data_IF_934572969688
#
_entry.id   IF_934572969688
#
_cell.length_a   1.000
_cell.length_b   1.000
_cell.length_c   1.000
_cell.angle_alpha   90.00
_cell.angle_beta   90.00
_cell.angle_gamma   90.00
#
_symmetry.space_group_name_H-M   'P 1'
#
loop_
_entity.id
_entity.type
_entity.pdbx_description
1 polymer ?
#
# COMPACT_ATOMS: atom_id res chain seq x y z
N UNK A 1 4.53 -11.93 31.86
CA UNK A 1 4.83 -13.15 33.16
C UNK A 1 6.05 -12.22 33.01
N UNK A 2 6.70 -12.54 34.48
CA UNK A 2 8.36 -12.55 34.62
C UNK A 2 9.01 -13.55 34.01
N UNK A 3 9.75 -13.71 33.48
CA UNK A 3 10.74 -15.03 33.01
C UNK A 3 12.23 -14.37 33.44
N UNK A 4 12.42 -15.39 34.24
CA UNK A 4 14.06 -15.45 35.02
C UNK A 4 14.28 -16.26 34.04
N UNK A 5 16.06 -16.04 33.44
CA UNK A 5 16.59 -17.10 32.79
C UNK A 5 17.90 -16.56 32.69
N UNK A 6 19.21 -17.25 32.37
CA UNK A 6 20.57 -16.91 32.21
C UNK A 6 21.14 -16.55 30.94
N UNK A 7 21.99 -15.74 30.42
CA UNK A 7 23.01 -15.60 29.20
C UNK A 7 23.54 -16.55 28.72
N UNK A 8 23.26 -17.65 27.72
CA UNK A 8 24.06 -18.45 26.97
C UNK A 8 25.06 -18.18 26.34
N UNK A 9 24.98 -17.16 25.54
CA UNK A 9 25.37 -16.58 24.72
C UNK A 9 25.50 -15.40 24.41
N UNK A 10 26.37 -14.29 23.80
CA UNK A 10 26.15 -13.34 23.48
C UNK A 10 27.34 -12.54 22.50
N UNK A 11 26.46 -12.04 21.22
CA UNK A 11 27.92 -11.70 20.21
C UNK A 11 27.25 -10.30 19.44
N UNK A 12 28.25 -9.07 19.48
CA UNK A 12 27.66 -8.23 18.85
C UNK A 12 27.00 -8.22 17.02
N UNK A 13 26.29 -8.03 16.88
CA UNK A 13 25.47 -8.34 15.71
C UNK A 13 25.46 -7.48 14.53
N UNK A 14 25.13 -5.98 15.41
CA UNK A 14 25.37 -4.72 14.40
C UNK A 14 26.09 -3.66 15.42
N UNK A 15 25.82 -2.68 14.78
CA UNK A 15 26.28 -1.03 15.44
C UNK A 15 25.81 -0.97 16.54
N UNK A 16 24.55 -1.45 16.75
CA UNK A 16 23.94 -0.63 18.03
C UNK A 16 23.09 -2.19 18.45
N UNK A 17 23.44 -3.51 17.95
CA UNK A 17 22.44 -4.14 18.39
C UNK A 17 23.34 -6.14 18.70
N UNK A 18 23.08 -6.39 19.98
CA UNK A 18 23.64 -7.75 20.29
C UNK A 18 22.69 -8.85 19.84
N UNK A 19 23.03 -9.99 19.10
CA UNK A 19 22.32 -11.33 19.66
C UNK A 19 22.52 -11.93 20.77
N UNK A 20 21.56 -12.31 21.42
CA UNK A 20 21.29 -12.96 22.82
C UNK A 20 21.25 -14.47 23.07
N UNK A 21 21.41 -15.27 23.28
CA UNK A 21 21.31 -16.44 23.68
C UNK A 21 20.67 -17.01 25.24
N UNK A 22 19.51 -17.78 25.36
CA UNK A 22 19.07 -17.86 26.91
C UNK A 22 18.72 -18.80 27.00
N UNK A 23 19.23 -19.74 28.52
CA UNK A 23 18.38 -21.29 28.37
C UNK A 23 17.05 -21.53 28.17
N UNK A 24 16.13 -20.45 28.96
CA UNK A 24 14.63 -20.14 28.81
C UNK A 24 14.57 -19.17 27.67
N UNK A 25 14.06 -19.58 26.51
CA UNK A 25 13.57 -18.45 25.58
C UNK A 25 11.93 -18.28 25.45
N UNK A 26 10.87 -17.67 26.13
CA UNK A 26 9.56 -17.71 26.11
C UNK A 26 9.34 -17.13 25.07
N UNK A 27 9.89 -16.26 24.18
CA UNK A 27 9.46 -15.06 22.82
C UNK A 27 9.05 -16.01 21.63
N UNK A 28 8.35 -15.75 20.84
CA UNK A 28 8.31 -16.81 19.40
C UNK A 28 8.94 -15.83 18.23
N UNK A 29 9.57 -17.16 17.65
CA UNK A 29 10.62 -16.26 16.27
C UNK A 29 10.03 -16.24 15.28
N UNK A 30 10.20 -14.98 14.46
CA UNK A 30 10.21 -14.23 13.07
C UNK A 30 9.85 -16.20 12.14
N UNK A 31 8.68 -16.40 11.80
CA UNK A 31 8.24 -17.48 10.87
C UNK A 31 7.01 -17.61 10.71
N UNK A 32 6.72 -18.28 9.26
CA UNK A 32 5.45 -18.27 8.75
C UNK A 32 4.62 -16.90 8.13
N UNK A 33 5.37 -16.05 7.95
CA UNK A 33 4.68 -14.85 7.50
C UNK A 33 4.64 -13.81 8.90
N UNK A 34 4.99 -14.51 10.29
CA UNK A 34 4.76 -13.85 11.30
C UNK A 34 5.68 -13.05 12.03
N UNK A 35 5.97 -11.70 12.43
CA UNK A 35 6.95 -11.11 12.94
C UNK A 35 7.54 -12.11 14.16
N UNK A 36 8.97 -11.90 14.18
CA UNK A 36 9.31 -12.35 15.77
C UNK A 36 8.47 -11.09 17.18
N UNK A 37 8.64 -11.95 18.01
CA UNK A 37 8.20 -10.91 19.58
C UNK A 37 9.04 -10.01 19.87
N UNK A 38 8.61 -8.60 20.15
CA UNK A 38 9.85 -7.80 20.23
C UNK A 38 9.12 -8.13 22.11
N UNK A 39 10.32 -7.24 23.43
CA UNK A 39 9.91 -6.40 24.93
C UNK A 39 11.08 -6.30 25.45
N UNK A 40 11.32 -6.45 26.58
CA UNK A 40 12.36 -5.77 27.19
C UNK A 40 13.38 -6.84 28.00
N UNK A 41 14.68 -6.79 27.95
CA UNK A 41 15.63 -7.67 28.99
C UNK A 41 16.37 -6.69 29.99
N UNK A 42 16.13 -7.18 31.13
CA UNK A 42 16.32 -6.32 32.09
C UNK A 42 18.03 -7.22 33.49
N UNK A 43 18.10 -6.74 33.62
CA UNK A 43 19.26 -7.27 35.22
C UNK A 43 19.65 -5.65 36.40
N UNK A 44 20.36 -6.08 37.29
CA UNK A 44 21.00 -4.68 37.86
C UNK A 44 22.07 -3.94 36.69
N UNK A 45 23.00 -4.73 35.92
CA UNK A 45 24.02 -4.44 35.12
C UNK A 45 23.62 -4.02 34.05
N UNK A 46 22.09 -4.49 33.48
CA UNK A 46 21.88 -4.50 31.72
C UNK A 46 20.82 -4.20 31.60
N UNK A 47 20.69 -3.32 30.59
CA UNK A 47 19.05 -3.06 30.37
C UNK A 47 18.87 -2.89 28.75
N UNK A 48 17.52 -3.72 27.60
CA UNK A 48 17.99 -3.42 26.64
C UNK A 48 16.16 -3.69 26.04
N UNK A 49 16.37 -3.19 24.79
CA UNK A 49 14.65 -3.51 24.14
C UNK A 49 15.34 -4.70 23.25
N UNK A 50 13.97 -5.66 23.36
CA UNK A 50 14.70 -6.57 22.49
C UNK A 50 13.25 -6.41 21.28
N UNK A 51 13.91 -6.07 19.86
CA UNK A 51 13.56 -5.84 18.81
C UNK A 51 13.13 -6.68 17.95
N UNK A 52 13.62 -8.29 18.04
CA UNK A 52 12.95 -9.08 17.60
C UNK A 52 13.65 -10.37 18.19
N UNK A 53 12.73 -11.60 18.03
CA UNK A 53 13.05 -13.38 18.23
C UNK A 53 13.06 -13.87 17.05
N UNK A 54 14.56 -14.45 16.94
CA UNK A 54 14.56 -15.23 15.38
C UNK A 54 15.14 -16.64 15.82
N UNK A 55 15.63 -17.37 14.85
CA UNK A 55 15.36 -18.90 14.94
C UNK A 55 16.64 -19.00 13.51
N UNK A 56 18.12 -19.52 14.07
CA UNK A 56 18.80 -20.15 13.08
C UNK A 56 19.06 -22.04 13.49
N UNK A 57 20.02 -22.28 12.74
CA UNK A 57 20.58 -23.94 13.24
C UNK A 57 20.91 -24.36 14.90
N UNK A 58 21.47 -22.85 15.31
CA UNK A 58 21.60 -23.12 17.05
C UNK A 58 20.16 -22.96 17.65
N UNK A 59 19.57 -22.92 16.96
CA UNK A 59 18.27 -22.50 17.94
C UNK A 59 17.70 -20.52 17.98
N UNK A 60 16.38 -20.24 19.01
CA UNK A 60 16.17 -18.98 18.75
C UNK A 60 17.48 -18.32 19.62
N UNK A 61 17.51 -16.99 19.25
CA UNK A 61 18.05 -15.67 19.72
C UNK A 61 16.89 -14.54 19.95
N UNK A 62 17.42 -13.61 20.55
CA UNK A 62 17.02 -12.20 20.57
C UNK A 62 17.84 -10.83 20.32
N UNK A 63 17.43 -10.31 19.17
CA UNK A 63 18.23 -9.37 18.87
C UNK A 63 17.85 -7.94 20.07
N UNK A 64 18.91 -7.75 20.69
CA UNK A 64 18.61 -6.72 21.71
C UNK A 64 19.41 -5.32 21.05
N UNK A 65 18.82 -4.39 21.63
CA UNK A 65 19.20 -3.02 21.63
C UNK A 65 19.72 -2.60 22.91
N UNK A 66 21.15 -2.46 23.60
CA UNK A 66 20.97 -2.25 24.44
C UNK A 66 20.61 -0.28 25.13
N UNK A 67 19.93 -0.41 26.58
CA UNK A 67 19.74 1.07 26.37
C UNK A 67 20.35 1.35 27.74
N UNK A 68 21.37 0.43 28.98
CA UNK A 68 22.38 0.83 29.86
C UNK A 68 23.12 -0.81 29.49
N UNK A 69 24.35 -0.46 30.17
CA UNK A 69 25.18 -1.88 30.19
C UNK A 69 25.35 -2.87 28.37
N UNK A 70 25.97 -3.66 28.71
CA UNK A 70 25.79 -5.09 27.94
C UNK A 70 25.53 -5.68 28.50
N UNK A 71 25.26 -6.88 27.66
CA UNK A 71 24.77 -8.52 27.98
C UNK A 71 25.78 -9.35 28.08
N UNK A 72 26.02 -9.88 28.97
CA UNK A 72 27.25 -11.07 29.51
C UNK A 72 27.00 -12.20 29.99
N UNK A 73 27.60 -13.37 29.57
CA UNK A 73 27.41 -14.67 29.02
C UNK A 73 27.20 -15.30 30.90
N UNK A 74 26.29 -15.96 31.51
CA UNK A 74 26.29 -15.94 32.83
C UNK A 74 25.42 -15.28 33.42
N UNK A 75 24.83 -14.22 33.07
CA UNK A 75 24.48 -13.27 33.68
C UNK A 75 23.01 -13.46 33.97
N UNK A 76 22.06 -13.21 34.76
CA UNK A 76 20.91 -13.70 35.26
C UNK A 76 20.35 -12.52 35.08
N UNK A 77 19.04 -13.02 34.07
CA UNK A 77 18.25 -11.66 33.33
C UNK A 77 16.90 -12.24 33.82
N UNK A 78 15.81 -11.07 33.58
CA UNK A 78 14.63 -11.22 33.55
C UNK A 78 13.98 -10.43 31.79
N UNK A 79 12.91 -11.72 31.33
CA UNK A 79 12.32 -10.92 29.79
C UNK A 79 11.29 -10.89 30.36
N UNK A 80 10.63 -9.63 29.51
CA UNK A 80 9.28 -9.07 29.14
C UNK A 80 8.90 -9.25 28.28
N UNK A 81 8.07 -9.85 27.63
CA UNK A 81 7.07 -9.87 26.19
C UNK A 81 6.66 -9.36 26.59
N UNK A 82 6.42 -8.40 25.37
CA UNK A 82 4.68 -7.29 24.65
C UNK A 82 3.86 -8.09 24.85
N UNK A 83 3.18 -8.41 25.43
CA UNK A 83 1.99 -9.26 25.37
C UNK A 83 1.03 -9.04 24.96
N UNK A 84 0.83 -7.62 24.49
CA UNK A 84 -0.05 -7.07 23.79
C UNK A 84 0.06 -7.47 21.93
N UNK A 85 1.29 -7.44 22.02
CA UNK A 85 1.84 -7.64 20.67
C UNK A 85 1.80 -9.12 19.92
N UNK A 86 1.88 -9.61 20.68
CA UNK A 86 2.69 -11.03 21.09
C UNK A 86 0.76 -11.59 20.57
N UNK A 87 -0.64 -11.47 21.62
CA UNK A 87 -1.82 -11.18 21.19
C UNK A 87 -2.35 -11.15 19.71
N UNK A 88 -1.83 -10.00 19.52
CA UNK A 88 -2.82 -9.42 18.34
C UNK A 88 -1.93 -10.00 17.24
N UNK A 89 -0.95 -10.43 17.29
CA UNK A 89 -0.19 -11.36 15.87
C UNK A 89 -0.50 -12.90 15.90
N UNK A 90 -0.97 -13.48 17.28
CA UNK A 90 -1.27 -14.55 17.87
C UNK A 90 -2.87 -14.60 17.04
N UNK A 91 -3.90 -13.61 17.58
CA UNK A 91 -5.33 -13.83 16.89
C UNK A 91 -5.14 -13.53 15.22
N UNK A 92 -4.44 -12.18 15.11
CA UNK A 92 -4.26 -12.28 13.33
C UNK A 92 -3.91 -13.34 12.66
N UNK A 93 -2.89 -14.48 12.56
CA UNK A 93 -2.84 -15.47 12.27
C UNK A 93 -4.26 -16.22 12.61
N UNK A 94 -4.44 -16.64 13.28
CA UNK A 94 -5.36 -17.82 13.61
C UNK A 94 -6.21 -17.19 12.37
N UNK A 95 -6.63 -15.90 12.25
CA UNK A 95 -8.01 -15.42 11.40
C UNK A 95 -7.24 -15.21 10.43
N UNK A 96 -6.18 -15.24 9.50
CA UNK A 96 -5.75 -15.74 8.28
C UNK A 96 -5.75 -16.65 8.31
N UNK A 97 -5.65 -18.16 8.63
CA UNK A 97 -5.77 -19.43 8.53
C UNK A 97 -7.44 -19.40 8.49
N UNK A 98 -8.27 -19.15 9.21
CA UNK A 98 -9.59 -19.16 8.80
C UNK A 98 -9.82 -18.43 7.50
N UNK A 99 -9.67 -17.42 6.72
CA UNK A 99 -10.16 -16.58 5.80
C UNK A 99 -9.40 -17.32 4.99
N UNK A 100 -7.99 -17.81 4.76
CA UNK A 100 -7.48 -18.02 3.79
C UNK A 100 -8.27 -19.69 3.26
N UNK A 101 -8.70 -20.44 4.00
CA UNK A 101 -9.37 -21.64 4.12
C UNK A 101 -10.71 -21.64 3.69
N UNK A 102 -11.33 -20.33 3.47
CA UNK A 102 -13.02 -19.84 3.61
C UNK A 102 -12.66 -20.06 1.80
N UNK A 103 -11.84 -18.98 1.34
CA UNK A 103 -11.50 -18.59 0.08
C UNK A 103 -11.07 -20.09 -0.56
N UNK A 104 -9.81 -20.59 -0.02
CA UNK A 104 -9.63 -21.69 -1.10
C UNK A 104 -11.14 -22.88 -1.32
N UNK A 105 -11.38 -23.15 -0.19
CA UNK A 105 -12.65 -24.01 -0.25
C UNK A 105 -14.31 -23.69 -1.42
N UNK A 106 -13.65 -21.68 -1.72
CA UNK A 106 -15.12 -20.97 -2.55
C UNK A 106 -14.99 -21.03 -3.54
N UNK A 107 -13.54 -21.52 -3.75
CA UNK A 107 -12.63 -21.07 -5.15
C UNK A 107 -11.50 -22.49 -5.57
N UNK A 108 -12.21 -23.41 -6.17
CA UNK A 108 -11.03 -24.32 -6.68
C UNK A 108 -10.09 -23.84 -7.57
N UNK A 109 -8.91 -23.63 -7.16
CA UNK A 109 -7.70 -23.60 -7.97
C UNK A 109 -6.95 -22.30 -7.52
N UNK A 110 -7.43 -21.98 -6.15
CA UNK A 110 -7.16 -20.61 -5.52
C UNK A 110 -6.27 -21.31 -4.51
N UNK A 111 -5.07 -20.46 -4.11
CA UNK A 111 -4.13 -20.99 -3.38
C UNK A 111 -3.22 -19.92 -2.47
N UNK A 112 -3.16 -19.73 -1.22
CA UNK A 112 -2.33 -18.59 -0.21
C UNK A 112 -0.99 -18.96 -0.97
N UNK A 113 -0.80 -18.03 -1.38
CA UNK A 113 0.85 -17.26 -1.41
C UNK A 113 1.62 -16.74 -0.52
N UNK A 114 2.23 -16.04 -0.44
CA UNK A 114 2.41 -14.99 0.75
C UNK A 114 1.69 -14.18 1.66
N UNK A 115 1.95 -14.56 3.04
CA UNK A 115 1.31 -13.58 4.07
C UNK A 115 2.06 -12.77 4.87
N UNK A 116 1.88 -11.62 5.26
CA UNK A 116 2.49 -10.69 6.05
C UNK A 116 1.79 -10.17 7.25
N UNK A 117 1.69 -10.99 8.78
CA UNK A 117 1.01 -10.50 9.94
C UNK A 117 1.71 -9.22 10.38
N UNK A 118 1.06 -8.82 10.73
CA UNK A 118 1.04 -7.13 11.36
C UNK A 118 -0.21 -6.67 12.08
N UNK A 119 0.54 -5.90 12.96
CA UNK A 119 -0.31 -5.47 14.30
C UNK A 119 -1.21 -4.17 14.21
N UNK A 120 -1.38 -3.76 12.76
CA UNK A 120 -2.20 -2.91 12.75
C UNK A 120 -3.25 -3.34 11.49
N UNK A 121 -2.60 -4.35 10.48
CA UNK A 121 -3.55 -4.65 9.27
C UNK A 121 -2.60 -5.82 8.90
N UNK A 122 -3.36 -6.90 8.67
CA UNK A 122 -2.02 -7.95 7.79
C UNK A 122 -2.43 -8.13 6.58
N UNK A 123 -1.72 -8.61 5.63
CA UNK A 123 -1.56 -8.63 4.53
C UNK A 123 -1.82 -10.14 3.98
N UNK A 124 -2.46 -10.99 3.35
CA UNK A 124 -2.60 -12.44 2.77
C UNK A 124 -2.12 -11.57 0.92
N UNK A 125 -1.30 -12.73 0.49
CA UNK A 125 -1.51 -12.63 -1.20
C UNK A 125 -2.04 -14.07 -1.47
N UNK A 126 -2.82 -13.91 -2.85
CA UNK A 126 -3.58 -15.14 -3.29
C UNK A 126 -3.07 -15.12 -5.01
N UNK A 127 -2.63 -16.39 -5.10
CA UNK A 127 -2.66 -16.96 -6.30
C UNK A 127 -4.17 -17.57 -7.42
N UNK A 128 -4.28 -16.99 -8.33
CA UNK A 128 -5.59 -17.61 -8.83
C UNK A 128 -6.04 -16.91 -10.16
N UNK A 129 -6.33 -18.04 -11.16
CA UNK A 129 -6.25 -17.59 -12.73
C UNK A 129 -8.12 -17.03 -12.95
N UNK A 130 -8.86 -16.88 -11.57
CA UNK A 130 -10.15 -16.64 -12.07
C UNK A 130 -9.98 -15.57 -11.91
N UNK A 131 -11.12 -14.92 -11.36
CA UNK A 131 -11.73 -13.47 -10.98
C UNK A 131 -12.40 -13.52 -10.16
N UNK A 132 -11.94 -12.96 -9.02
CA UNK A 132 -12.62 -12.29 -7.41
C UNK A 132 -12.99 -10.87 -7.89
N UNK A 133 -14.54 -10.81 -6.84
CA UNK A 133 -14.93 -9.43 -7.03
C UNK A 133 -14.68 -9.71 -5.53
N UNK A 134 -15.60 -7.91 -5.19
CA UNK A 134 -15.21 -6.84 -3.75
C UNK A 134 -16.04 -8.10 -3.09
N UNK A 135 -17.51 -8.50 -3.37
CA UNK A 135 -18.36 -9.42 -3.05
C UNK A 135 -18.46 -10.39 -2.32
N UNK A 136 -17.35 -11.55 -3.09
CA UNK A 136 -16.70 -12.21 -2.93
C UNK A 136 -15.51 -12.22 -1.51
N UNK A 137 -15.39 -11.44 -1.39
CA UNK A 137 -14.22 -10.86 -0.28
C UNK A 137 -15.01 -10.94 0.86
N UNK A 138 -16.25 -9.67 0.96
CA UNK A 138 -17.42 -9.54 1.56
C UNK A 138 -17.92 -10.72 2.46
N UNK A 139 -18.29 -11.27 1.61
CA UNK A 139 -18.77 -12.95 1.77
C UNK A 139 -17.96 -13.93 2.41
N UNK A 140 -16.58 -13.56 2.17
CA UNK A 140 -15.68 -14.68 3.35
C UNK A 140 -15.43 -13.66 4.34
N UNK A 141 -15.33 -12.47 4.56
CA UNK A 141 -15.12 -12.10 5.85
C UNK A 141 -16.73 -11.92 6.93
N UNK A 142 -17.80 -12.20 6.07
CA UNK A 142 -18.71 -12.59 6.55
C UNK A 142 -18.89 -14.15 7.57
N UNK A 143 -18.49 -14.75 7.18
CA UNK A 143 -17.87 -15.96 7.19
C UNK A 143 -17.11 -16.51 8.07
N UNK A 144 -15.86 -15.67 8.12
CA UNK A 144 -14.77 -15.50 9.27
C UNK A 144 -14.91 -15.10 10.63
N UNK A 145 -15.83 -13.91 10.33
CA UNK A 145 -16.65 -13.61 11.44
C UNK A 145 -17.81 -14.77 12.37
N UNK A 146 -18.41 -15.60 11.33
CA UNK A 146 -19.52 -16.33 11.63
C UNK A 146 -18.89 -17.69 12.57
N UNK A 147 -17.42 -18.06 12.24
CA UNK A 147 -16.33 -19.32 12.65
C UNK A 147 -15.96 -18.55 13.99
N UNK A 148 -15.81 -17.05 13.97
CA UNK A 148 -15.62 -16.62 14.91
C UNK A 148 -16.14 -16.87 16.95
N UNK A 149 -17.67 -16.73 16.27
CA UNK A 149 -18.88 -17.03 17.23
C UNK A 149 -19.65 -18.00 17.35
N UNK A 150 -18.47 -19.32 16.30
CA UNK A 150 -18.90 -20.46 16.46
C UNK A 150 -18.05 -21.15 17.94
N UNK A 151 -16.92 -20.30 18.06
CA UNK A 151 -16.01 -20.71 19.53
C UNK A 151 -15.58 -21.85 19.09
N UNK A 152 -14.78 -22.14 18.21
CA UNK A 152 -14.08 -23.64 17.64
C UNK A 152 -12.68 -23.19 18.46
N UNK A 153 -12.50 -24.83 18.67
CA UNK A 153 -11.52 -25.20 19.53
C UNK A 153 -10.25 -25.00 18.34
N UNK A 154 -9.18 -24.57 18.79
CA UNK A 154 -8.07 -24.82 18.18
C UNK A 154 -6.80 -25.21 18.82
N UNK A 155 -6.25 -26.00 17.88
CA UNK A 155 -5.38 -27.00 18.51
C UNK A 155 -4.08 -27.01 18.06
N UNK A 156 -2.92 -26.81 18.95
CA UNK A 156 -1.65 -27.00 18.40
C UNK A 156 -0.99 -28.42 18.21
N UNK A 157 -0.81 -29.33 17.35
CA UNK A 157 -0.55 -30.39 17.47
C UNK A 157 1.15 -30.69 16.76
N UNK A 158 2.26 -31.53 17.34
CA UNK A 158 3.63 -31.94 17.03
C UNK A 158 3.98 -33.01 16.37
N UNK A 159 4.01 -33.21 15.32
CA UNK A 159 4.60 -34.47 14.43
C UNK A 159 5.90 -34.20 14.07
N UNK A 160 6.38 -35.50 13.55
CA UNK A 160 7.66 -35.74 12.85
C UNK A 160 7.26 -35.34 11.36
N UNK A 161 7.91 -34.83 10.81
CA UNK A 161 7.76 -34.58 9.25
C UNK A 161 7.24 -36.09 8.74
N UNK A 162 7.42 -37.31 9.17
CA UNK A 162 6.87 -38.45 8.33
C UNK A 162 5.55 -38.55 9.13
N UNK A 163 5.24 -38.74 10.14
CA UNK A 163 3.63 -38.73 10.46
C UNK A 163 3.02 -37.53 9.84
N UNK A 164 3.50 -36.22 10.17
CA UNK A 164 2.75 -35.27 9.45
C UNK A 164 2.13 -35.34 7.91
N UNK A 165 3.06 -36.05 7.50
CA UNK A 165 3.12 -36.27 5.87
C UNK A 165 2.00 -37.79 5.52
N UNK A 166 1.45 -38.54 6.89
CA UNK A 166 0.69 -39.51 6.89
C UNK A 166 -0.55 -39.26 7.46
N UNK A 167 -0.61 -37.88 7.97
CA UNK A 167 -2.14 -37.25 8.60
C UNK A 167 -2.62 -37.02 7.28
N UNK A 168 -4.43 -37.33 7.12
CA UNK A 168 -4.64 -36.99 5.73
C UNK A 168 -5.53 -35.45 6.11
N UNK A 169 -5.46 -34.86 4.77
CA UNK A 169 -5.73 -33.54 5.08
C UNK A 169 -4.74 -32.22 5.86
N UNK A 170 -3.36 -33.12 5.39
CA UNK A 170 -2.83 -31.39 6.16
C UNK A 170 -2.11 -30.98 4.89
N UNK A 171 -1.91 -29.52 4.97
CA UNK A 171 -1.77 -28.94 4.07
C UNK A 171 -0.25 -28.50 4.59
N UNK A 172 0.44 -28.31 3.57
CA UNK A 172 2.25 -27.98 3.75
C UNK A 172 2.86 -27.61 2.68
N UNK A 173 3.63 -26.69 2.96
CA UNK A 173 4.40 -26.07 1.80
C UNK A 173 5.72 -27.29 1.56
N UNK A 174 5.70 -28.68 1.55
CA UNK A 174 6.55 -29.64 1.93
C UNK A 174 7.99 -29.44 1.34
N UNK A 175 8.13 -28.95 0.34
CA UNK A 175 9.51 -28.45 -0.36
C UNK A 175 9.89 -27.78 0.82
N UNK A 176 9.60 -26.73 1.70
CA UNK A 176 9.91 -25.68 2.80
C UNK A 176 10.63 -26.30 3.65
N UNK A 177 9.81 -27.67 4.69
CA UNK A 177 10.61 -28.41 5.69
C UNK A 177 11.46 -29.44 5.63
N UNK A 178 12.70 -29.53 6.24
CA UNK A 178 13.46 -30.33 6.83
C UNK A 178 12.61 -31.40 7.05
N UNK A 179 13.44 -32.83 6.78
CA UNK A 179 12.91 -34.54 7.23
C UNK A 179 13.43 -34.45 8.39
N UNK A 180 14.02 -33.80 9.05
CA UNK A 180 14.58 -33.48 10.20
C UNK A 180 13.78 -33.04 11.52
N UNK A 181 13.36 -31.89 10.84
CA UNK A 181 12.51 -30.85 11.53
C UNK A 181 11.47 -31.35 12.13
N UNK A 182 10.90 -31.21 13.52
CA UNK A 182 9.05 -31.84 14.07
C UNK A 182 8.37 -30.31 13.23
N UNK A 183 7.45 -30.98 12.81
CA UNK A 183 6.08 -30.34 12.26
C UNK A 183 5.04 -29.88 12.88
N UNK A 184 5.00 -28.93 13.44
CA UNK A 184 3.87 -28.26 14.21
C UNK A 184 2.77 -28.16 12.99
N UNK A 185 1.66 -28.57 13.25
CA UNK A 185 0.48 -28.66 12.80
C UNK A 185 -0.96 -28.07 13.54
N UNK A 186 -1.17 -26.48 13.10
CA UNK A 186 -2.87 -26.17 13.41
C UNK A 186 -3.74 -26.48 13.04
N UNK A 187 -4.70 -26.97 14.11
CA UNK A 187 -5.96 -27.48 13.83
C UNK A 187 -7.13 -26.53 14.27
N UNK A 188 -8.04 -26.05 13.00
CA UNK A 188 -9.47 -25.22 13.65
C UNK A 188 -10.64 -26.19 13.23
N UNK A 189 -11.45 -26.25 14.72
CA UNK A 189 -11.87 -27.44 14.64
C UNK A 189 -11.83 -28.69 13.10
N UNK A 190 -12.62 -28.12 12.34
CA UNK A 190 -12.93 -29.80 11.39
C UNK A 190 -12.44 -28.95 10.12
N UNK A 191 -12.12 -27.73 10.05
CA UNK A 191 -12.20 -27.04 8.85
C UNK A 191 -10.95 -26.59 8.98
N UNK A 192 -9.75 -26.40 9.74
CA UNK A 192 -8.20 -26.69 8.38
C UNK A 192 -7.71 -27.08 9.49
N UNK A 193 -6.80 -27.80 8.85
CA UNK A 193 -5.82 -28.08 9.42
C UNK A 193 -4.52 -28.29 8.38
N UNK A 194 -3.18 -27.39 9.04
CA UNK A 194 -2.52 -26.71 8.31
C UNK A 194 -1.12 -26.50 8.84
N UNK A 195 0.03 -27.37 8.88
CA UNK A 195 1.35 -27.17 8.80
C UNK A 195 2.20 -25.65 9.40
N UNK A 196 2.22 -24.96 10.51
CA UNK A 196 2.40 -23.67 10.30
C UNK A 196 2.83 -24.02 12.06
N UNK A 197 4.27 -22.96 11.78
CA UNK A 197 5.58 -22.31 12.99
C UNK A 197 4.77 -21.37 13.62
N UNK A 198 3.77 -20.59 13.36
CA UNK A 198 3.78 -19.03 13.91
C UNK A 198 2.44 -19.57 15.34
N UNK A 199 2.20 -18.61 15.87
CA UNK A 199 1.50 -18.89 17.62
C UNK A 199 -0.33 -18.50 17.01
N UNK A 200 -0.75 -19.18 17.67
CA UNK A 200 -2.20 -19.03 17.29
C UNK A 200 -3.54 -19.02 18.67
N UNK A 201 -4.14 -18.47 18.41
CA UNK A 201 -5.28 -18.72 19.78
C UNK A 201 -6.16 -20.11 19.93
N UNK A 202 -6.47 -20.18 21.17
CA UNK A 202 -6.75 -21.66 21.97
C UNK A 202 -8.42 -21.81 21.30
N UNK A 203 -9.07 -20.58 21.08
CA UNK A 203 -10.49 -20.59 20.53
C UNK A 203 -10.70 -19.69 20.17
N UNK A 204 -11.21 -19.80 18.59
CA UNK A 204 -11.43 -19.03 17.32
C UNK A 204 -12.19 -17.32 17.90
N UNK A 205 -13.05 -17.45 18.67
CA UNK A 205 -13.39 -16.28 19.70
C UNK A 205 -12.85 -15.67 20.58
N UNK A 206 -11.78 -15.75 20.42
CA UNK A 206 -10.22 -14.48 20.68
C UNK A 206 -10.03 -14.12 20.16
N UNK A 207 -9.75 -13.90 18.57
CA UNK A 207 -9.98 -13.42 17.68
C UNK A 207 -10.92 -11.71 17.87
N UNK A 208 -11.76 -12.22 18.27
CA UNK A 208 -13.19 -11.22 18.80
C UNK A 208 -13.58 -10.73 17.51
N UNK A 209 -12.68 -9.85 16.49
CA UNK A 209 -13.44 -9.75 14.68
C UNK A 209 -12.63 -9.96 13.99
N UNK A 210 -13.04 -9.48 12.43
CA UNK A 210 -12.50 -9.83 11.34
C UNK A 210 -12.84 -8.65 10.51
N UNK A 211 -12.06 -8.19 9.66
CA UNK A 211 -12.86 -6.89 8.96
C UNK A 211 -11.48 -6.67 7.81
N UNK A 212 -12.46 -6.63 6.48
CA UNK A 212 -11.12 -6.51 5.14
C UNK A 212 -10.98 -5.19 5.42
N UNK A 213 -9.87 -4.42 4.90
CA UNK A 213 -9.81 -3.14 4.86
C UNK A 213 -9.32 -2.70 3.89
N UNK A 214 -8.53 -3.52 2.90
CA UNK A 214 -8.43 -3.05 1.46
C UNK A 214 -8.43 -4.58 0.19
N UNK A 215 -8.87 -4.45 -0.79
CA UNK A 215 -8.88 -5.83 -2.05
C UNK A 215 -8.00 -5.06 -2.99
N UNK A 216 -7.06 -5.23 -3.82
CA UNK A 216 -6.53 -5.16 -4.83
C UNK A 216 -6.39 -6.20 -5.78
N UNK A 217 -5.68 -6.16 -7.16
CA UNK A 217 -5.35 -7.05 -8.03
C UNK A 217 -5.59 -7.31 -9.10
N UNK A 218 -4.83 -8.23 -10.00
CA UNK A 218 -5.88 -9.30 -11.27
C UNK A 218 -5.12 -10.14 -11.35
N UNK A 219 -6.18 -10.70 -12.39
CA UNK A 219 -5.31 -12.40 -12.66
C UNK A 219 -3.83 -12.91 -12.78
N UNK A 220 -3.13 -12.97 -12.14
CA UNK A 220 -3.03 -14.50 -11.23
C UNK A 220 -3.36 -14.12 -9.79
N UNK A 221 -2.93 -12.91 -9.47
CA UNK A 221 -2.26 -12.00 -7.96
C UNK A 221 -3.09 -11.59 -7.57
N UNK A 222 -3.55 -11.69 -6.27
CA UNK A 222 -4.49 -11.43 -5.59
C UNK A 222 -3.95 -10.59 -4.56
N UNK A 223 -4.18 -9.39 -3.71
CA UNK A 223 -3.93 -9.28 -2.44
C UNK A 223 -5.12 -8.43 -1.87
N UNK A 224 -5.61 -9.13 -0.03
CA UNK A 224 -6.24 -8.88 0.55
C UNK A 224 -5.79 -8.21 1.89
N UNK A 225 -5.73 -6.54 2.29
CA UNK A 225 -5.90 -6.32 3.74
C UNK A 225 -6.68 -6.65 4.37
N UNK A 226 -6.54 -7.44 5.95
CA UNK A 226 -7.59 -7.17 7.07
C UNK A 226 -6.94 -6.92 8.39
N UNK A 227 -8.13 -6.47 9.34
CA UNK A 227 -7.97 -6.26 10.91
C UNK A 227 -8.56 -7.56 11.13
N UNK A 228 -8.21 -7.14 12.62
CA UNK A 228 -9.09 -8.22 14.14
C UNK A 228 -9.53 -6.95 14.79
N UNK A 229 -9.13 -5.67 14.50
CA UNK A 229 -9.60 -4.61 15.12
C UNK A 229 -10.82 -4.02 14.99
N UNK A 230 -11.84 -5.22 14.14
CA UNK A 230 -13.08 -4.47 13.55
C UNK A 230 -14.07 -3.36 14.37
N UNK A 231 -14.12 -3.23 15.56
CA UNK A 231 -15.10 -2.20 16.19
C UNK A 231 -14.60 -1.56 15.81
N UNK A 232 -13.20 -1.00 15.96
CA UNK A 232 -12.75 0.20 15.80
C UNK A 232 -12.55 0.99 14.46
N UNK A 233 -12.22 0.30 13.34
CA UNK A 233 -12.34 0.00 12.36
C UNK A 233 -13.41 0.65 11.25
N UNK A 234 -15.01 -0.31 12.29
CA UNK A 234 -16.27 -0.29 11.76
C UNK A 234 -16.72 1.48 12.43
N UNK A 235 -16.38 1.86 13.45
CA UNK A 235 -16.50 2.96 13.62
C UNK A 235 -15.88 4.31 13.59
N UNK A 236 -14.75 4.24 12.99
CA UNK A 236 -13.76 5.10 11.98
C UNK A 236 -15.01 5.61 10.59
N UNK A 237 -15.07 4.44 9.99
CA UNK A 237 -15.77 4.19 8.87
C UNK A 237 -17.12 4.75 8.63
N UNK A 238 -17.51 4.59 10.00
CA UNK A 238 -19.09 4.96 10.42
C UNK A 238 -19.32 6.24 10.77
N UNK A 239 -18.37 6.89 11.03
CA UNK A 239 -18.14 8.33 11.42
C UNK A 239 -17.66 9.18 10.00
N UNK A 240 -17.14 8.67 9.08
CA UNK A 240 -16.96 8.99 7.67
C UNK A 240 -18.22 8.96 6.57
N UNK A 241 -18.78 7.96 7.01
CA UNK A 241 -20.14 7.43 6.12
C UNK A 241 -20.80 8.50 6.28
N UNK A 242 -21.28 8.88 8.03
CA UNK A 242 -22.03 10.14 8.34
C UNK A 242 -21.79 11.70 7.85
N UNK A 243 -20.71 11.94 8.27
CA UNK A 243 -20.20 12.88 7.44
C UNK A 243 -20.18 13.09 5.94
N UNK A 244 -20.39 12.10 4.83
CA UNK A 244 -20.69 12.30 3.55
C UNK A 244 -22.27 12.28 3.53
N UNK A 245 -22.88 11.53 4.45
CA UNK A 245 -24.58 11.43 4.18
C UNK A 245 -24.65 12.97 4.69
N UNK A 246 -24.19 13.69 5.74
CA UNK A 246 -24.60 15.10 6.15
C UNK A 246 -24.17 16.56 4.93
N UNK A 247 -22.86 15.72 4.05
CA UNK A 247 -22.64 16.68 2.98
C UNK A 247 -23.36 16.41 2.11
N UNK A 248 -23.65 15.50 1.47
CA UNK A 248 -24.57 14.75 0.35
C UNK A 248 -25.73 15.30 0.75
N UNK A 249 -26.64 15.06 1.20
CA UNK A 249 -27.92 15.03 1.86
C UNK A 249 -28.04 13.77 1.62
N UNK A 250 -27.80 12.83 0.98
CA UNK A 250 -28.31 11.06 0.55
C UNK A 250 -27.50 10.16 1.66
N UNK A 251 -28.37 9.17 1.95
CA UNK A 251 -28.15 8.36 2.72
C UNK A 251 -27.90 7.12 2.01
N UNK A 252 -27.09 5.91 3.25
CA UNK A 252 -27.56 4.76 3.00
C UNK A 252 -26.58 3.96 1.25
N UNK A 253 -27.55 3.41 1.13
CA UNK A 253 -27.28 2.54 -0.29
C UNK A 253 -27.48 3.79 -1.76
N UNK A 254 -28.64 4.85 -1.40
CA UNK A 254 -28.72 6.08 -2.31
C UNK A 254 -27.51 6.39 -2.81
N UNK A 255 -26.05 6.21 -1.64
CA UNK A 255 -24.79 7.07 -1.51
C UNK A 255 -24.06 6.26 -2.86
N UNK A 256 -24.23 5.57 -3.07
CA UNK A 256 -23.27 4.60 -4.35
C UNK A 256 -24.03 4.80 -6.08
N UNK A 257 -25.16 4.86 -5.53
CA UNK A 257 -25.98 5.21 -6.71
C UNK A 257 -25.80 7.04 -6.99
N UNK A 258 -25.71 7.42 -6.49
CA UNK A 258 -25.69 9.19 -6.67
C UNK A 258 -23.95 9.38 -6.50
N UNK A 259 -23.18 8.72 -6.17
CA UNK A 259 -22.02 8.65 -6.75
C UNK A 259 -21.20 8.33 -8.01
N UNK A 260 -22.33 7.02 -8.20
CA UNK A 260 -22.42 6.55 -9.67
C UNK A 260 -22.68 7.75 -10.76
N UNK A 261 -23.89 8.19 -10.32
CA UNK A 261 -24.77 9.21 -11.47
C UNK A 261 -23.66 10.59 -11.46
N UNK A 262 -22.79 11.20 -10.44
CA UNK A 262 -21.93 12.01 -10.14
C UNK A 262 -20.73 11.82 -11.08
N UNK A 263 -20.16 10.51 -11.26
CA UNK A 263 -19.06 10.48 -12.32
C UNK A 263 -19.12 10.03 -13.72
N UNK A 264 -21.21 9.90 -13.98
CA UNK A 264 -21.59 9.57 -14.86
C UNK A 264 -21.44 11.12 -15.49
N UNK A 265 -22.17 11.94 -14.92
CA UNK A 265 -22.36 13.50 -15.47
C UNK A 265 -21.56 13.98 -16.05
N UNK A 266 -20.38 13.80 -14.90
CA UNK A 266 -18.95 14.60 -15.09
C UNK A 266 -18.26 14.16 -16.25
N UNK A 267 -18.37 12.73 -16.84
CA UNK A 267 -17.64 12.35 -17.38
C UNK A 267 -18.44 13.32 -18.84
N UNK A 268 -19.69 13.12 -19.30
CA UNK A 268 -20.83 13.80 -20.26
C UNK A 268 -20.16 15.04 -20.42
N UNK A 269 -19.85 15.40 -19.08
CA UNK A 269 -19.88 17.18 -18.96
C UNK A 269 -18.49 17.82 -19.69
N UNK A 270 -17.91 17.13 -18.94
CA UNK A 270 -16.40 16.93 -20.06
C UNK A 270 -16.33 16.62 -21.30
N UNK A 271 -16.81 15.78 -21.88
CA UNK A 271 -17.09 15.69 -23.39
C UNK A 271 -17.83 16.70 -23.80
N UNK A 272 -18.95 17.31 -23.18
CA UNK A 272 -19.75 18.40 -23.61
C UNK A 272 -18.44 19.79 -23.59
N UNK A 273 -17.73 19.94 -22.71
CA UNK A 273 -16.50 21.30 -23.02
C UNK A 273 -16.18 20.80 -23.93
N UNK A 274 -15.63 19.36 -24.40
CA UNK A 274 -14.89 19.33 -25.60
C UNK A 274 -15.17 19.40 -27.18
N UNK A 275 -16.69 19.26 -27.04
CA UNK A 275 -16.84 19.83 -28.12
C UNK A 275 -17.73 21.31 -28.48
N UNK A 276 -17.90 21.81 -27.11
CA UNK A 276 -17.63 23.44 -27.00
C UNK A 276 -16.17 24.22 -27.39
N UNK A 277 -15.34 23.34 -27.21
CA UNK A 277 -13.34 23.97 -27.27
C UNK A 277 -13.48 24.66 -29.09
N UNK A 278 -13.60 23.88 -30.25
CA UNK A 278 -13.96 24.69 -31.62
C UNK A 278 -14.60 25.76 -31.44
N UNK A 279 -15.48 25.86 -30.92
CA UNK A 279 -16.36 27.23 -31.08
C UNK A 279 -15.83 28.68 -30.07
N UNK A 280 -15.10 27.76 -29.34
CA UNK A 280 -14.60 29.48 -28.55
C UNK A 280 -13.31 30.22 -29.05
N UNK A 281 -14.01 31.61 -29.41
CA UNK A 281 -12.87 32.51 -29.22
C UNK A 281 -11.73 32.84 -28.21
N UNK A 282 -10.18 32.57 -28.96
CA UNK A 282 -9.43 32.86 -27.84
C UNK A 282 -8.85 34.14 -28.48
N UNK A 283 -8.66 34.98 -27.03
CA UNK A 283 -7.97 36.36 -28.13
C UNK A 283 -6.50 35.84 -27.31
N UNK A 284 -6.17 35.57 -28.11
CA UNK A 284 -4.31 35.21 -27.88
C UNK A 284 -3.96 36.88 -28.36
N UNK A 285 -2.83 36.82 -27.59
CA UNK A 285 -1.83 37.38 -28.00
C UNK A 285 -0.84 36.73 -29.04
N UNK A 286 -1.10 38.11 -30.09
CA UNK A 286 -0.10 37.85 -31.26
C UNK A 286 1.23 38.83 -31.57
N UNK A 287 2.50 37.98 -31.51
CA UNK A 287 3.76 38.93 -31.95
C UNK A 287 4.27 37.86 -33.07
N UNK A 288 4.57 38.52 -34.24
CA UNK A 288 5.62 38.36 -35.28
C UNK A 288 7.47 38.71 -35.06
N UNK A 289 7.92 37.30 -35.03
CA UNK A 289 9.25 37.04 -35.09
C UNK A 289 9.40 36.92 -36.67
N UNK A 290 10.75 36.79 -37.23
CA UNK A 290 11.49 37.01 -38.51
C UNK A 290 10.83 35.90 -39.44
N UNK A 291 10.66 34.37 -38.56
CA UNK A 291 10.60 33.51 -39.71
C UNK A 291 9.17 32.49 -39.02
N UNK A 292 8.28 33.11 -37.96
CA UNK A 292 7.18 32.70 -36.92
C UNK A 292 6.39 33.63 -36.36
N UNK A 293 5.18 33.11 -36.02
CA UNK A 293 4.43 34.02 -35.34
C UNK A 293 4.17 33.38 -33.73
N UNK A 294 3.90 34.10 -32.85
CA UNK A 294 3.87 33.31 -31.48
C UNK A 294 2.90 33.52 -31.16
N UNK A 295 1.72 33.00 -30.38
CA UNK A 295 0.41 33.36 -30.29
C UNK A 295 0.49 32.79 -28.88
N UNK A 296 0.11 33.68 -27.97
CA UNK A 296 0.22 33.38 -26.07
C UNK A 296 -1.07 33.69 -25.91
N UNK A 297 -1.49 33.21 -24.64
CA UNK A 297 -2.47 34.12 -23.31
C UNK A 297 -2.22 33.04 -22.21
N UNK A 298 -2.22 33.51 -21.37
CA UNK A 298 -2.56 33.60 -19.91
C UNK A 298 -4.41 33.73 -19.42
N UNK A 299 -4.45 32.39 -18.68
CA UNK A 299 -6.07 32.24 -18.50
C UNK A 299 -6.32 31.57 -17.36
N UNK A 300 -7.07 31.74 -16.43
CA UNK A 300 -7.67 31.08 -15.61
C UNK A 300 -9.08 30.45 -15.87
N UNK A 301 -9.91 31.31 -16.35
CA UNK A 301 -11.43 31.16 -16.43
C UNK A 301 -11.78 29.75 -17.60
N UNK A 302 -11.00 29.59 -18.46
CA UNK A 302 -11.22 28.58 -19.24
C UNK A 302 -10.53 26.97 -19.45
N UNK A 303 -11.43 26.32 -19.38
CA UNK A 303 -10.55 24.53 -19.04
C UNK A 303 -9.54 24.26 -20.18
N UNK A 304 -8.79 23.47 -19.15
CA UNK A 304 -7.24 23.48 -20.04
C UNK A 304 -7.60 22.51 -21.39
N UNK A 305 -8.43 21.42 -21.48
CA UNK A 305 -8.88 21.02 -22.53
C UNK A 305 -9.72 21.66 -23.71
N UNK A 306 -9.80 22.63 -23.40
CA UNK A 306 -10.48 23.83 -24.24
C UNK A 306 -9.29 24.62 -24.85
N UNK A 307 -8.21 25.21 -24.06
CA UNK A 307 -7.00 25.68 -24.47
C UNK A 307 -6.47 24.58 -25.07
N UNK A 308 -6.08 23.42 -24.55
CA UNK A 308 -5.24 21.87 -25.69
C UNK A 308 -5.99 22.18 -26.52
N UNK A 309 -6.88 22.16 -26.95
CA UNK A 309 -7.57 22.05 -28.45
C UNK A 309 -7.71 23.28 -29.37
N UNK A 310 -7.76 24.56 -28.78
CA UNK A 310 -7.74 25.59 -29.30
C UNK A 310 -5.84 25.77 -29.80
N UNK A 311 -5.03 25.52 -28.68
CA UNK A 311 -3.82 25.25 -29.40
C UNK A 311 -3.57 24.73 -30.66
N UNK A 312 -4.16 23.63 -30.54
CA UNK A 312 -3.83 22.27 -31.35
C UNK A 312 -4.35 23.23 -32.87
N UNK A 313 -5.55 23.42 -32.99
CA UNK A 313 -6.56 23.92 -34.35
C UNK A 313 -5.85 25.50 -34.43
N UNK A 314 -4.70 26.31 -33.56
CA UNK A 314 -4.42 27.66 -33.97
C UNK A 314 -3.00 26.94 -34.88
N UNK A 315 -2.20 26.08 -34.18
CA UNK A 315 -1.11 25.19 -35.34
C UNK A 315 -1.30 24.79 -36.57
N UNK A 316 -2.82 24.26 -36.03
CA UNK A 316 -3.20 24.19 -37.71
C UNK A 316 -3.68 25.40 -38.68
N UNK A 317 -4.14 25.95 -38.23
CA UNK A 317 -4.37 27.19 -39.57
C UNK A 317 -3.25 27.94 -39.45
N UNK A 318 -2.19 28.03 -38.86
CA UNK A 318 -1.17 28.71 -38.67
C UNK A 318 0.36 27.61 -38.48
N UNK A 319 0.81 26.98 -39.76
CA UNK A 319 1.95 26.08 -39.48
C UNK A 319 3.06 26.64 -39.40
N UNK A 320 3.40 27.93 -39.38
CA UNK A 320 4.56 28.50 -38.65
C UNK A 320 4.31 29.34 -37.20
N UNK A 321 3.34 28.87 -36.65
CA UNK A 321 2.97 29.43 -34.87
C UNK A 321 3.84 28.55 -34.04
N UNK A 322 4.01 29.18 -33.01
CA UNK A 322 4.46 28.99 -32.18
C UNK A 322 3.42 29.41 -30.90
N UNK A 323 2.46 28.47 -29.98
CA UNK A 323 1.79 28.36 -29.10
C UNK A 323 1.59 28.41 -28.11
N UNK A 324 1.50 29.49 -27.14
CA UNK A 324 2.02 29.36 -25.53
C UNK A 324 0.57 29.38 -24.99
N UNK A 325 0.06 28.37 -24.09
CA UNK A 325 -1.03 28.68 -23.12
C UNK A 325 -0.31 28.76 -21.40
N UNK A 326 -0.66 29.33 -21.05
CA UNK A 326 0.00 29.42 -19.20
C UNK A 326 -1.63 29.30 -18.59
N UNK A 327 -1.70 28.40 -17.53
CA UNK A 327 -2.47 27.76 -17.12
C UNK A 327 -2.40 28.61 -15.21
N UNK A 328 -2.50 29.56 -15.07
CA UNK A 328 -2.35 30.17 -13.49
C UNK A 328 -3.52 29.04 -13.21
N UNK A 329 -3.49 28.60 -11.55
CA UNK A 329 -4.61 28.01 -10.51
C UNK A 329 -4.22 29.08 -9.28
N UNK A 330 -5.44 29.31 -9.13
CA UNK A 330 -5.91 30.16 -7.60
C UNK A 330 -5.19 29.75 -6.68
N UNK A 331 -4.79 30.08 -5.80
CA UNK A 331 -3.76 29.42 -4.59
C UNK A 331 -2.43 28.33 -5.02
N UNK A 332 -2.10 28.60 -6.01
CA UNK A 332 -0.87 27.86 -6.22
C UNK A 332 0.24 28.87 -6.48
N UNK A 333 1.76 29.02 -6.40
CA UNK A 333 3.05 29.33 -6.53
C UNK A 333 3.31 28.92 -8.23
N UNK A 334 3.33 27.63 -8.58
CA UNK A 334 3.39 27.08 -9.62
C UNK A 334 2.06 27.46 -10.89
N UNK A 335 2.16 27.17 -12.00
CA UNK A 335 1.13 27.44 -12.94
C UNK A 335 1.78 26.66 -13.54
N UNK A 336 0.78 25.87 -14.59
CA UNK A 336 0.82 24.65 -15.83
C UNK A 336 1.04 25.29 -17.03
N UNK A 337 2.01 25.13 -17.73
CA UNK A 337 2.00 25.64 -19.52
C UNK A 337 1.60 24.64 -20.49
N UNK A 338 1.43 25.01 -21.84
CA UNK A 338 1.51 24.33 -22.38
C UNK A 338 2.53 25.10 -23.83
N UNK A 339 3.35 24.54 -24.55
CA UNK A 339 3.97 24.77 -25.92
C UNK A 339 3.74 23.88 -26.77
N UNK A 340 3.37 24.80 -28.21
CA UNK A 340 2.99 24.20 -29.10
C UNK A 340 3.44 24.75 -30.67
N UNK A 341 4.39 23.62 -31.41
CA UNK A 341 4.42 24.37 -32.77
C UNK A 341 3.85 23.89 -33.86
N UNK A 342 4.01 24.50 -35.13
CA UNK A 342 2.90 24.46 -36.14
C UNK A 342 4.35 23.21 -37.03
N UNK A 343 3.72 22.37 -38.08
CA UNK A 343 4.12 22.07 -38.81
C UNK A 343 5.40 22.15 -39.70
N UNK A 344 5.62 23.96 -40.04
CA UNK A 344 6.50 24.59 -40.83
C UNK A 344 7.44 25.48 -39.72
N UNK A 345 7.70 24.97 -38.38
CA UNK A 345 8.63 25.44 -36.93
C UNK A 345 9.44 24.31 -37.42
N UNK A 346 10.74 24.68 -37.75
CA UNK A 346 11.72 24.15 -37.09
C UNK A 346 12.76 23.71 -36.49
N UNK A 347 12.21 23.30 -34.90
CA UNK A 347 12.22 24.26 -33.65
C UNK A 347 12.50 23.12 -32.59
N UNK A 348 12.88 22.17 -32.15
CA UNK A 348 13.14 21.29 -30.74
C UNK A 348 12.94 21.95 -29.81
N UNK A 349 11.17 22.36 -29.31
CA UNK A 349 10.70 22.35 -27.92
C UNK A 349 11.39 22.74 -26.61
N UNK A 350 11.66 21.34 -26.69
CA UNK A 350 12.71 20.86 -25.50
C UNK A 350 14.07 21.54 -24.88
N UNK A 351 14.78 21.69 -26.29
CA UNK A 351 16.25 22.01 -26.43
C UNK A 351 15.78 23.56 -26.25
N UNK A 352 14.54 24.42 -26.62
CA UNK A 352 14.26 25.89 -26.62
C UNK A 352 14.07 26.20 -24.74
N UNK A 353 13.45 25.24 -24.74
CA UNK A 353 13.28 25.43 -22.79
C UNK A 353 14.08 25.24 -22.42
N UNK A 354 15.19 24.29 -22.42
CA UNK A 354 16.55 23.98 -22.12
C UNK A 354 17.45 25.32 -21.57
N UNK A 355 17.47 26.52 -22.66
CA UNK A 355 17.80 27.62 -23.45
C UNK A 355 16.95 28.52 -22.36
N UNK A 356 16.52 28.88 -21.83
CA UNK A 356 15.12 29.39 -20.92
C UNK A 356 15.26 29.63 -19.42
N UNK A 357 16.31 29.04 -18.93
CA UNK A 357 16.87 29.54 -17.58
C UNK A 357 16.26 30.05 -16.54
N UNK A 358 15.77 31.17 -17.02
CA UNK A 358 14.87 32.38 -16.52
C UNK A 358 13.05 32.14 -16.44
N UNK A 359 12.93 31.33 -16.80
CA UNK A 359 11.18 30.94 -17.11
C UNK A 359 11.19 29.71 -16.02
N UNK A 360 11.94 29.60 -15.76
CA UNK A 360 11.80 28.27 -14.19
C UNK A 360 10.94 26.89 -15.13
N UNK A 361 11.30 27.01 -15.85
CA UNK A 361 10.26 25.59 -16.19
C UNK A 361 10.72 24.22 -15.88
N UNK A 362 9.86 23.49 -15.56
CA UNK A 362 9.43 21.76 -15.27
C UNK A 362 8.77 21.05 -16.03
N UNK A 363 9.33 20.09 -17.38
CA UNK A 363 7.90 19.45 -17.96
C UNK A 363 8.69 18.56 -19.05
N UNK A 364 8.33 18.38 -20.06
CA UNK A 364 8.36 17.33 -21.04
C UNK A 364 7.54 17.72 -21.94
N UNK A 365 7.97 16.71 -23.10
CA UNK A 365 7.20 16.82 -24.21
C UNK A 365 8.13 15.86 -25.96
N UNK A 366 7.24 15.77 -26.99
CA UNK A 366 7.66 15.12 -27.92
C UNK A 366 6.93 15.46 -29.39
N UNK A 367 8.37 16.12 -29.87
CA UNK A 367 7.66 16.51 -31.60
C UNK A 367 6.79 18.06 -31.23
N UNK A 368 5.49 18.22 -31.70
CA UNK A 368 5.44 19.46 -31.78
C UNK A 368 4.86 19.48 -30.18
N UNK A 369 4.92 19.01 -29.03
CA UNK A 369 3.58 19.25 -28.46
C UNK A 369 5.67 19.32 -27.09
N UNK A 370 5.14 20.45 -26.13
CA UNK A 370 5.46 20.44 -24.69
C UNK A 370 4.76 21.15 -23.37
N UNK A 371 4.92 20.01 -22.43
CA UNK A 371 3.88 20.79 -21.04
C UNK A 371 4.35 21.04 -19.60
N UNK A 372 4.30 21.42 -18.87
CA UNK A 372 4.83 21.41 -18.10
C UNK A 372 4.70 22.53 -16.98
N UNK A 373 5.36 22.47 -15.68
CA UNK A 373 4.78 23.55 -14.27
C UNK A 373 6.34 24.49 -14.59
N UNK A 374 5.81 26.00 -14.67
CA UNK A 374 6.77 27.34 -14.77
C UNK A 374 6.16 28.30 -13.20
N UNK A 375 7.17 28.91 -12.92
CA UNK A 375 7.00 30.05 -11.53
C UNK A 375 6.99 31.23 -12.62
N UNK A 376 6.46 31.40 -13.62
CA UNK A 376 6.74 32.57 -14.75
C UNK A 376 5.26 32.99 -15.08
N UNK A 377 4.70 33.63 -14.46
CA UNK A 377 2.90 33.60 -14.86
C UNK A 377 3.04 34.94 -16.19
N UNK A 378 4.04 35.77 -16.63
CA UNK A 378 3.14 36.97 -17.52
C UNK A 378 3.90 36.37 -19.11
N UNK A 379 2.80 36.10 -19.36
CA UNK A 379 2.85 35.80 -21.23
C UNK A 379 3.92 36.88 -21.78
N UNK A 380 4.27 38.01 -21.64
CA UNK A 380 4.72 38.73 -21.86
C UNK A 380 6.49 38.42 -21.51
N UNK A 381 6.77 37.96 -20.76
CA UNK A 381 7.68 37.72 -20.51
C UNK A 381 8.83 36.22 -21.38
N UNK A 382 7.38 35.73 -21.61
CA UNK A 382 7.95 34.24 -22.31
C UNK A 382 7.91 34.80 -23.59
N UNK A 383 7.18 35.31 -23.98
CA UNK A 383 7.18 36.36 -25.42
C UNK A 383 8.44 36.76 -25.77
N UNK A 384 9.13 37.33 -24.81
CA UNK A 384 10.24 38.20 -24.75
C UNK A 384 11.52 36.74 -24.69
N UNK A 385 11.20 35.94 -24.17
CA UNK A 385 12.47 35.18 -23.86
C UNK A 385 12.68 34.35 -25.27
N UNK A 386 11.27 34.00 -25.50
CA UNK A 386 11.33 32.64 -26.88
C UNK A 386 12.03 33.60 -28.27
N UNK A 387 11.39 35.15 -28.43
CA UNK A 387 11.65 36.01 -29.57
C UNK A 387 13.23 36.30 -29.58
N UNK A 388 13.57 36.34 -28.32
CA UNK A 388 14.97 36.66 -28.05
C UNK A 388 15.86 35.37 -28.69
N UNK A 389 15.59 34.32 -28.71
CA UNK A 389 16.09 32.59 -29.34
C UNK A 389 15.95 32.35 -30.64
N UNK A 390 15.04 32.71 -31.19
CA UNK A 390 14.24 32.37 -32.68
C UNK A 390 14.90 33.86 -33.47
#
# INVERSE_FOLDING_TARGET
>A
MENSTTITETSKFKKDRYMVRVETNPFHPEGGGQPGDTGRIWSETFRGLIVACRKDHSGKYLEVVPEMGYPMEGEQITLYLDEHRHSVLTRSHTAQHIFSRILEDSFPGLSTGKVNIHEVSSTVYFDFDGELKLEDIFRAEAQVNEVIKADMKVETLCFTYDEARQVKGVKAKWELLSPEDDVQVVKIGEMDLNACAGTHVRNTKEIHGFIVCAFRGSRPHWEVKYSIDKDEICMGHSRILREVEHETGVKGDELLKSFSNLKEENIKLKKEIRKLGPHVKIPWIREEGQNYHLYAISEEELPRDVLMQASKRKTMEDPRSIVLVLLPETGKTQLSFILRKGGNVELNLSELIDQLPELQCKGGGKGDFFSGVTQEGLARKWINAILSHL
#
